data_IF_127568675265
#
_entry.id   IF_127568675265
#
_cell.length_a   1.000
_cell.length_b   1.000
_cell.length_c   1.000
_cell.angle_alpha   90.00
_cell.angle_beta   90.00
_cell.angle_gamma   90.00
#
_symmetry.space_group_name_H-M   'P 1'
#
loop_
_entity.id
_entity.type
_entity.pdbx_description
1 polymer ?
#
# COMPACT_ATOMS: atom_id res chain seq x y z
N UNK A 1 -57.84 -27.31 45.79
CA UNK A 1 -56.45 -27.50 46.24
C UNK A 1 -55.78 -27.20 45.49
N UNK A 2 -55.01 -26.06 45.68
CA UNK A 2 -53.83 -26.32 44.76
C UNK A 2 -53.28 -25.87 43.26
N UNK A 3 -53.38 -24.71 42.85
CA UNK A 3 -52.31 -24.11 42.49
C UNK A 3 -50.90 -25.23 41.90
N UNK A 4 -50.97 -24.76 40.44
CA UNK A 4 -49.30 -24.61 39.30
C UNK A 4 -49.20 -24.11 38.66
N UNK A 5 -48.89 -22.71 39.14
CA UNK A 5 -48.48 -21.45 37.80
C UNK A 5 -47.12 -21.79 37.04
N UNK A 6 -47.36 -22.37 36.08
CA UNK A 6 -46.19 -23.31 35.05
C UNK A 6 -45.69 -21.83 33.83
N UNK A 7 -45.11 -20.48 34.29
CA UNK A 7 -44.98 -19.79 32.96
C UNK A 7 -44.05 -19.83 32.28
N UNK A 8 -43.64 -20.93 31.43
CA UNK A 8 -42.64 -21.00 30.25
C UNK A 8 -42.79 -20.47 29.20
N UNK A 9 -41.92 -19.15 29.43
CA UNK A 9 -41.31 -17.94 28.30
C UNK A 9 -41.28 -18.74 26.98
N UNK A 10 -41.82 -18.08 25.94
CA UNK A 10 -41.24 -18.14 24.11
C UNK A 10 -39.56 -17.80 24.41
N UNK A 11 -38.84 -18.62 23.54
CA UNK A 11 -37.61 -18.63 22.90
C UNK A 11 -38.16 -19.22 21.77
N UNK A 12 -38.62 -18.05 20.82
CA UNK A 12 -38.51 -18.61 19.29
C UNK A 12 -37.29 -18.47 19.00
N UNK A 13 -36.99 -19.80 18.65
CA UNK A 13 -35.44 -19.96 18.03
C UNK A 13 -35.72 -19.25 16.55
N UNK A 14 -35.11 -17.96 16.78
CA UNK A 14 -35.01 -17.11 15.51
C UNK A 14 -33.48 -17.39 15.27
N UNK A 15 -33.86 -18.28 14.02
CA UNK A 15 -32.76 -18.92 13.02
C UNK A 15 -32.55 -17.10 12.56
N UNK A 16 -31.33 -16.98 12.56
CA UNK A 16 -30.40 -15.61 12.55
C UNK A 16 -30.13 -16.07 10.69
N UNK A 17 -31.38 -16.05 9.84
CA UNK A 17 -31.14 -16.13 8.35
C UNK A 17 -29.94 -15.44 8.00
N UNK A 18 -28.88 -16.51 7.65
CA UNK A 18 -28.07 -15.62 6.98
C UNK A 18 -28.16 -14.89 5.90
N UNK A 19 -28.47 -13.43 5.92
CA UNK A 19 -28.52 -12.92 4.50
C UNK A 19 -27.20 -12.15 4.57
N UNK A 20 -27.15 -13.21 2.77
CA UNK A 20 -25.87 -12.20 2.61
C UNK A 20 -26.40 -10.44 1.75
N UNK A 21 -25.57 -9.74 2.82
CA UNK A 21 -25.49 -8.45 2.62
C UNK A 21 -24.64 -8.38 1.23
N UNK A 22 -25.05 -8.09 0.19
CA UNK A 22 -24.03 -7.76 -0.89
C UNK A 22 -24.27 -6.12 -0.94
N UNK A 23 -22.91 -5.17 -0.69
CA UNK A 23 -22.30 -3.91 -1.07
C UNK A 23 -22.02 -3.85 -1.50
N UNK A 24 -21.84 -2.61 -3.25
CA UNK A 24 -20.93 -2.31 -3.83
C UNK A 24 -19.94 -1.29 -2.48
N UNK A 25 -18.86 -1.52 -2.97
CA UNK A 25 -17.50 -0.97 -2.09
C UNK A 25 -17.40 0.52 -2.02
N UNK A 26 -18.20 1.02 -3.40
CA UNK A 26 -18.13 2.24 -3.44
C UNK A 26 -19.27 3.27 -2.91
N UNK A 27 -20.30 2.40 -2.78
CA UNK A 27 -21.50 2.41 -1.65
C UNK A 27 -21.56 2.48 -0.39
N UNK A 28 -20.71 1.96 0.16
CA UNK A 28 -20.43 1.53 1.45
C UNK A 28 -21.07 2.30 2.54
N UNK A 29 -20.62 3.77 1.99
CA UNK A 29 -20.88 4.74 3.12
C UNK A 29 -21.97 5.39 3.18
N UNK A 30 -22.45 5.27 2.20
CA UNK A 30 -24.06 5.86 1.67
C UNK A 30 -24.75 4.58 2.23
N UNK A 31 -24.46 3.63 2.20
CA UNK A 31 -25.16 2.78 2.77
C UNK A 31 -25.18 2.31 4.19
N UNK A 32 -24.09 2.55 4.94
CA UNK A 32 -24.08 2.96 6.57
C UNK A 32 -24.40 4.34 6.75
N UNK A 33 -24.77 4.96 5.99
CA UNK A 33 -25.19 6.90 6.22
C UNK A 33 -26.89 6.81 6.24
N UNK A 34 -27.14 5.50 5.61
CA UNK A 34 -28.92 5.23 5.50
C UNK A 34 -29.29 4.41 6.86
N UNK A 35 -28.31 3.75 7.01
CA UNK A 35 -28.55 2.97 8.59
C UNK A 35 -28.42 3.05 9.75
N UNK A 36 -27.73 4.52 9.76
CA UNK A 36 -27.33 5.11 11.07
C UNK A 36 -26.07 4.63 11.57
N UNK A 37 -25.38 3.89 11.19
CA UNK A 37 -24.34 3.43 11.51
C UNK A 37 -22.96 4.33 11.46
N UNK A 38 -23.64 5.20 10.64
CA UNK A 38 -22.36 6.48 10.29
C UNK A 38 -23.11 7.75 10.75
N UNK A 39 -22.43 9.07 11.40
CA UNK A 39 -22.85 10.38 11.32
C UNK A 39 -23.01 10.95 9.73
N UNK A 40 -23.69 11.86 9.52
CA UNK A 40 -23.53 12.86 8.37
C UNK A 40 -22.60 13.64 8.13
N UNK A 41 -21.69 14.15 9.45
CA UNK A 41 -20.81 14.67 9.69
C UNK A 41 -19.35 14.20 9.50
N UNK A 42 -19.34 12.57 9.06
CA UNK A 42 -18.06 11.70 9.41
C UNK A 42 -16.92 12.84 8.44
N UNK A 43 -17.58 13.14 7.48
CA UNK A 43 -15.59 14.06 6.56
C UNK A 43 -15.61 15.40 7.33
N UNK A 44 -16.18 15.72 8.51
CA UNK A 44 -15.65 16.83 9.38
C UNK A 44 -14.70 16.06 10.87
N UNK A 45 -15.11 14.93 10.85
CA UNK A 45 -14.36 14.30 12.22
C UNK A 45 -13.79 13.65 11.43
N UNK A 46 -13.44 12.81 10.03
CA UNK A 46 -11.98 12.37 9.29
C UNK A 46 -11.54 13.63 9.12
N UNK A 47 -11.48 15.27 8.88
CA UNK A 47 -10.56 16.01 8.10
C UNK A 47 -9.72 16.58 10.18
N UNK A 48 -10.58 16.48 11.37
CA UNK A 48 -10.20 16.88 12.33
C UNK A 48 -9.37 15.98 12.82
N UNK A 49 -9.62 14.44 12.72
CA UNK A 49 -8.20 13.52 13.11
C UNK A 49 -7.28 13.38 12.04
N UNK A 50 -7.18 13.57 10.65
CA UNK A 50 -6.33 14.12 10.03
C UNK A 50 -5.21 15.28 10.33
N UNK A 51 -5.90 16.25 10.52
CA UNK A 51 -5.22 17.45 11.24
C UNK A 51 -4.17 17.16 12.94
N UNK A 52 -5.18 16.06 13.62
CA UNK A 52 -4.41 15.38 14.47
C UNK A 52 -3.17 14.81 14.71
N UNK A 53 -3.47 13.81 13.42
CA UNK A 53 -2.61 12.80 12.51
C UNK A 53 -1.14 13.46 12.17
N UNK A 54 -1.15 14.92 11.29
CA UNK A 54 -0.37 15.12 11.36
C UNK A 54 0.47 15.98 12.32
N UNK A 55 -0.08 16.67 13.12
CA UNK A 55 0.55 17.24 14.35
C UNK A 55 1.65 15.94 15.05
N UNK A 56 0.72 15.02 15.45
CA UNK A 56 1.16 13.56 15.96
C UNK A 56 2.52 13.11 15.54
N UNK A 57 2.32 13.52 14.08
CA UNK A 57 3.37 13.29 13.02
C UNK A 57 5.04 13.33 13.10
N UNK A 58 4.86 14.61 13.52
CA UNK A 58 5.97 15.26 13.81
C UNK A 58 6.60 14.65 15.39
N UNK A 59 6.18 14.40 15.86
CA UNK A 59 6.36 13.66 17.53
C UNK A 59 7.09 12.91 17.40
N UNK A 60 7.20 11.93 16.79
CA UNK A 60 7.96 10.60 15.69
C UNK A 60 9.35 10.95 15.55
N UNK A 61 10.14 9.77 15.71
CA UNK A 61 11.63 9.88 15.22
C UNK A 61 11.46 9.65 13.79
N UNK A 62 12.90 9.86 13.44
CA UNK A 62 12.99 9.50 11.84
C UNK A 62 12.68 8.25 11.52
N UNK A 63 13.13 7.23 12.13
CA UNK A 63 13.09 6.44 11.92
C UNK A 63 11.72 5.61 11.21
N UNK A 64 10.54 6.00 12.28
CA UNK A 64 8.93 5.97 11.97
C UNK A 64 8.56 6.85 11.24
N UNK A 65 9.44 7.91 11.13
CA UNK A 65 8.73 8.99 9.93
C UNK A 65 9.10 8.60 8.48
N UNK A 66 10.14 7.82 8.56
CA UNK A 66 10.03 7.02 7.14
C UNK A 66 9.70 5.80 6.83
N UNK A 67 10.02 4.99 7.85
CA UNK A 67 8.54 3.90 7.55
C UNK A 67 7.57 3.96 7.65
N UNK A 68 6.78 4.89 7.42
CA UNK A 68 5.38 5.74 7.62
C UNK A 68 5.14 6.94 6.27
N UNK A 69 6.26 6.60 5.66
CA UNK A 69 6.72 7.78 4.11
C UNK A 69 5.53 7.15 2.78
N UNK A 70 5.10 8.20 2.58
CA UNK A 70 4.99 7.86 1.11
C UNK A 70 3.12 7.21 0.99
N UNK A 71 2.64 7.32 2.01
CA UNK A 71 1.51 6.87 2.11
C UNK A 71 0.34 7.80 3.12
N UNK A 72 -0.92 8.22 2.95
CA UNK A 72 -1.97 8.92 3.83
C UNK A 72 -2.11 8.21 5.28
N UNK A 73 -1.64 8.27 5.93
CA UNK A 73 -1.78 7.65 7.32
C UNK A 73 -3.32 7.71 7.94
N UNK A 74 -4.02 6.53 7.31
CA UNK A 74 -5.49 6.01 7.90
C UNK A 74 -5.04 5.15 9.43
N UNK A 75 -7.00 4.95 9.27
CA UNK A 75 -6.68 4.31 10.51
C UNK A 75 -5.81 3.02 10.66
N UNK A 76 -5.66 1.71 9.57
CA UNK A 76 -4.77 1.09 9.74
C UNK A 76 -3.04 1.28 10.16
N UNK A 77 -2.88 2.43 9.71
CA UNK A 77 -1.56 2.80 10.05
C UNK A 77 -1.65 3.43 11.30
N UNK A 78 -1.90 4.02 12.40
CA UNK A 78 -2.33 4.23 13.02
C UNK A 78 -2.27 3.38 13.98
N UNK A 79 -3.06 2.03 14.03
CA UNK A 79 -3.01 1.07 14.66
C UNK A 79 -1.54 0.25 14.56
N UNK A 80 -1.10 0.11 13.35
CA UNK A 80 0.65 -0.05 13.46
C UNK A 80 1.83 0.69 14.21
N UNK A 81 1.59 1.98 14.00
CA UNK A 81 1.83 3.18 14.52
C UNK A 81 2.09 2.84 16.40
N UNK A 82 1.08 2.64 16.97
CA UNK A 82 0.65 2.35 18.37
C UNK A 82 1.53 1.03 18.85
N UNK A 83 1.24 -0.27 17.85
CA UNK A 83 1.86 -1.38 17.94
C UNK A 83 3.45 -1.14 18.36
N UNK A 84 3.92 -0.64 16.92
CA UNK A 84 5.33 -0.38 17.21
C UNK A 84 6.19 0.01 18.38
N UNK A 85 5.47 1.56 18.65
CA UNK A 85 5.24 2.34 19.37
C UNK A 85 5.43 1.69 21.26
N UNK A 86 4.64 0.45 20.99
CA UNK A 86 4.59 -0.18 22.21
C UNK A 86 5.19 -1.16 22.20
N UNK A 87 6.01 -1.77 21.31
CA UNK A 87 6.89 -2.69 20.86
C UNK A 87 8.29 -2.00 21.94
N UNK A 88 8.46 -1.17 21.33
CA UNK A 88 9.65 -0.20 21.36
C UNK A 88 9.91 -0.06 22.83
N UNK A 89 8.60 0.20 23.46
CA UNK A 89 8.74 0.70 24.75
C UNK A 89 9.10 -0.62 25.71
N UNK A 90 8.32 -1.41 25.17
CA UNK A 90 8.92 -3.27 26.12
C UNK A 90 10.29 -2.98 26.11
N UNK A 91 10.63 -3.06 24.72
CA UNK A 91 12.22 -3.55 24.26
C UNK A 91 13.67 -2.35 25.32
N UNK A 92 13.14 -1.10 25.76
CA UNK A 92 13.23 -0.23 26.33
C UNK A 92 13.35 -0.51 27.85
N UNK A 93 12.89 -1.88 27.91
CA UNK A 93 12.14 -1.77 29.48
C UNK A 93 11.11 -0.96 30.29
N UNK A 94 10.67 0.00 29.69
CA UNK A 94 9.80 0.77 29.84
C UNK A 94 8.09 0.45 30.16
N UNK A 95 7.66 0.78 31.37
CA UNK A 95 6.30 0.60 31.08
C UNK A 95 5.37 1.14 30.38
N UNK A 96 4.83 -0.06 29.92
CA UNK A 96 3.81 0.06 28.71
C UNK A 96 2.69 1.10 29.13
N UNK A 97 2.14 0.52 29.68
CA UNK A 97 0.53 0.93 30.95
C UNK A 97 0.86 1.11 32.01
N UNK A 98 0.06 2.32 32.56
CA UNK A 98 -0.56 2.86 33.70
C UNK A 98 -1.07 1.65 35.05
N UNK A 99 -0.96 1.49 35.80
CA UNK A 99 -1.95 0.92 37.03
C UNK A 99 -3.46 1.03 36.29
N UNK A 100 -4.04 2.29 35.63
CA UNK A 100 -4.92 2.22 35.62
C UNK A 100 -5.55 2.25 33.71
N UNK A 101 -4.58 0.94 33.17
CA UNK A 101 -5.06 0.71 31.84
C UNK A 101 -4.72 1.34 30.52
N UNK A 102 -4.53 2.75 30.93
CA UNK A 102 -3.92 3.78 30.12
C UNK A 102 -2.67 3.96 30.12
N UNK A 103 -1.89 4.45 29.09
CA UNK A 103 -0.60 4.35 28.47
C UNK A 103 0.07 5.57 29.18
N UNK A 104 1.49 4.78 29.66
CA UNK A 104 2.63 5.58 30.18
C UNK A 104 2.78 6.94 29.31
N UNK A 105 3.39 6.38 28.14
CA UNK A 105 3.45 7.39 27.34
C UNK A 105 2.84 8.65 26.54
N UNK A 106 3.40 9.65 26.88
CA UNK A 106 2.52 10.77 26.16
C UNK A 106 2.43 10.58 24.51
N UNK A 107 3.14 10.23 23.88
CA UNK A 107 3.56 10.03 22.40
C UNK A 107 2.31 9.27 22.26
N UNK A 108 2.43 7.51 23.09
CA UNK A 108 1.31 6.50 23.18
C UNK A 108 -0.18 7.06 23.62
N UNK A 109 -0.23 8.01 24.15
CA UNK A 109 -1.45 8.20 24.60
C UNK A 109 -2.16 8.88 23.35
N UNK A 110 -1.24 9.99 22.79
CA UNK A 110 -1.74 11.24 21.95
C UNK A 110 -2.15 10.00 20.58
N UNK A 111 -1.44 8.83 20.27
CA UNK A 111 -1.74 7.72 19.07
C UNK A 111 -3.13 7.08 19.56
N UNK A 112 -3.60 6.90 20.89
CA UNK A 112 -4.76 5.87 21.30
C UNK A 112 -5.70 7.15 21.30
N UNK A 113 -5.87 8.28 21.43
CA UNK A 113 -6.54 9.28 21.33
C UNK A 113 -7.27 9.11 19.98
N UNK A 114 -6.41 9.21 18.97
CA UNK A 114 -6.74 9.75 17.35
C UNK A 114 -7.22 8.26 17.45
N UNK A 115 -6.79 6.76 17.88
CA UNK A 115 -7.66 5.39 17.46
C UNK A 115 -9.10 5.74 18.16
N UNK A 116 -8.99 6.25 19.39
CA UNK A 116 -9.97 6.65 19.87
C UNK A 116 -11.41 7.18 18.94
N UNK A 117 -10.81 8.19 18.88
CA UNK A 117 -11.70 9.37 17.90
C UNK A 117 -11.99 8.59 16.40
N UNK A 118 -11.13 7.73 16.11
CA UNK A 118 -11.41 6.91 14.69
C UNK A 118 -12.89 6.05 14.92
N UNK A 119 -12.46 4.97 16.30
CA UNK A 119 -13.98 3.97 16.92
C UNK A 119 -14.93 4.76 17.06
N UNK A 120 -15.02 6.26 17.69
CA UNK A 120 -16.35 7.06 17.47
C UNK A 120 -16.70 7.39 16.46
N UNK A 121 -18.27 7.16 16.38
CA UNK A 121 -19.31 7.46 14.99
C UNK A 121 -18.75 5.95 13.57
N UNK A 122 -17.64 5.31 14.32
CA UNK A 122 -17.48 4.79 12.80
C UNK A 122 -16.47 5.10 11.69
N UNK A 123 -15.74 6.29 11.85
CA UNK A 123 -15.05 6.68 11.40
C UNK A 123 -14.00 5.92 10.40
N UNK A 124 -12.95 4.68 10.82
CA UNK A 124 -12.56 3.96 10.87
C UNK A 124 -12.86 3.20 9.06
N UNK A 125 -14.31 2.94 9.24
CA UNK A 125 -15.13 2.34 8.42
C UNK A 125 -15.29 3.31 7.27
N UNK A 126 -15.58 4.04 7.31
CA UNK A 126 -16.40 5.19 6.46
C UNK A 126 -15.09 5.51 5.71
N UNK A 127 -13.03 5.87 5.84
CA UNK A 127 -11.84 6.03 5.54
C UNK A 127 -11.98 4.92 4.71
N UNK A 128 -11.96 3.90 5.62
CA UNK A 128 -11.56 2.46 4.50
C UNK A 128 -12.51 2.10 3.34
N UNK A 129 -13.78 2.50 3.54
CA UNK A 129 -14.46 2.17 2.15
C UNK A 129 -14.40 2.90 1.08
N UNK A 130 -13.85 4.44 1.26
CA UNK A 130 -13.76 5.40 0.54
C UNK A 130 -12.13 4.76 -0.07
N UNK A 131 -10.95 4.37 0.33
CA UNK A 131 -9.74 4.11 0.09
C UNK A 131 -10.03 2.79 -0.62
N UNK A 132 -10.95 1.97 -0.28
CA UNK A 132 -10.62 0.77 -0.90
C UNK A 132 -11.47 0.92 -2.16
N UNK A 133 -12.43 1.59 -2.24
CA UNK A 133 -13.51 2.25 -3.56
C UNK A 133 -12.20 2.86 -4.37
N UNK A 134 -11.18 3.61 -4.05
CA UNK A 134 -10.61 3.88 -4.59
C UNK A 134 -9.49 3.25 -5.53
N UNK A 135 -8.86 2.41 -4.73
CA UNK A 135 -8.26 1.48 -4.78
C UNK A 135 -8.26 0.57 -6.06
N UNK A 136 -10.07 -0.23 -5.96
CA UNK A 136 -10.40 -1.06 -6.64
C UNK A 136 -10.94 -0.34 -8.04
N UNK A 137 -11.51 0.97 -7.72
CA UNK A 137 -11.86 1.69 -8.91
C UNK A 137 -10.76 1.92 -9.98
N UNK A 138 -9.57 2.65 -9.02
CA UNK A 138 -8.73 3.27 -10.31
C UNK A 138 -7.08 2.41 -9.90
N UNK A 139 -6.81 2.48 -9.21
CA UNK A 139 -5.32 2.10 -8.96
C UNK A 139 -5.02 0.73 -9.15
N UNK A 140 -5.90 -0.60 -9.03
CA UNK A 140 -6.11 -1.43 -9.22
C UNK A 140 -5.57 -1.82 -10.85
N UNK A 141 -6.83 -0.86 -11.45
CA UNK A 141 -7.04 -1.19 -13.37
C UNK A 141 -5.53 -0.66 -13.84
N UNK A 142 -5.00 0.46 -13.10
CA UNK A 142 -4.04 1.80 -14.21
C UNK A 142 -2.79 0.51 -13.26
N UNK A 143 -2.70 0.20 -12.10
CA UNK A 143 -1.38 -1.08 -11.91
C UNK A 143 -1.32 -2.06 -13.05
N UNK A 144 -2.33 -2.58 -13.12
CA UNK A 144 -2.45 -3.80 -14.65
C UNK A 144 -2.04 -3.21 -15.51
N UNK A 145 -2.64 -2.19 -16.17
CA UNK A 145 -2.10 -1.20 -17.18
C UNK A 145 -0.61 -1.30 -17.49
N UNK A 146 -0.48 -0.60 -16.54
CA UNK A 146 1.13 -0.51 -16.24
C UNK A 146 1.95 -1.69 -16.00
N UNK A 147 1.64 -2.61 -15.53
CA UNK A 147 2.49 -3.59 -15.75
C UNK A 147 2.44 -4.39 -17.13
N UNK A 148 0.96 -4.69 -17.86
CA UNK A 148 1.34 -5.13 -19.38
C UNK A 148 2.03 -3.90 -20.24
N UNK A 149 2.35 -2.63 -20.03
CA UNK A 149 2.77 -1.75 -20.90
C UNK A 149 4.63 -1.81 -20.48
N UNK A 150 5.34 -2.29 -19.46
CA UNK A 150 6.18 -2.65 -19.05
C UNK A 150 6.75 -3.55 -19.48
N UNK A 151 5.95 -4.59 -19.35
CA UNK A 151 6.33 -6.05 -20.02
C UNK A 151 6.46 -5.98 -21.82
N UNK A 152 5.47 -4.74 -22.51
CA UNK A 152 5.74 -5.07 -23.68
C UNK A 152 7.27 -3.69 -23.73
N UNK A 153 7.48 -3.24 -23.01
CA UNK A 153 8.83 -2.66 -23.75
C UNK A 153 9.47 -3.05 -23.16
N UNK A 154 9.88 -4.21 -22.00
CA UNK A 154 10.60 -4.99 -21.77
C UNK A 154 11.00 -6.00 -23.25
N UNK A 155 9.62 -6.56 -23.63
CA UNK A 155 9.60 -7.34 -24.67
C UNK A 155 10.69 -6.72 -26.45
N UNK A 156 10.40 -5.75 -26.27
CA UNK A 156 10.99 -4.71 -27.63
C UNK A 156 12.50 -4.56 -27.33
N UNK A 157 12.46 -4.01 -26.06
CA UNK A 157 13.76 -3.94 -25.40
C UNK A 157 14.98 -4.77 -25.98
N UNK A 158 14.51 -6.46 -25.55
CA UNK A 158 15.01 -7.42 -25.26
C UNK A 158 15.07 -8.02 -26.92
N UNK A 159 13.99 -7.85 -27.72
CA UNK A 159 14.04 -7.63 -28.95
C UNK A 159 15.59 -6.96 -29.83
N UNK A 160 15.28 -5.11 -29.78
CA UNK A 160 16.36 -4.95 -30.14
C UNK A 160 17.72 -5.27 -30.05
N UNK A 161 17.90 -5.78 -28.39
CA UNK A 161 18.94 -6.07 -27.99
C UNK A 161 19.94 -7.49 -28.85
N UNK A 162 18.79 -8.61 -29.06
CA UNK A 162 19.55 -9.48 -29.96
C UNK A 162 19.73 -8.91 -31.45
N UNK A 163 18.77 -8.08 -31.81
CA UNK A 163 19.11 -7.22 -33.34
C UNK A 163 20.56 -6.77 -33.55
N UNK A 164 20.75 -5.82 -32.37
CA UNK A 164 21.99 -5.65 -32.38
C UNK A 164 23.33 -6.26 -32.21
N UNK A 165 22.71 -7.11 -31.56
CA UNK A 165 24.14 -8.00 -31.27
C UNK A 165 24.53 -8.96 -32.64
N UNK A 166 23.45 -9.57 -33.35
CA UNK A 166 23.62 -10.28 -34.64
C UNK A 166 24.14 -9.44 -35.62
N UNK A 167 23.65 -7.75 -35.32
CA UNK A 167 24.30 -6.95 -36.52
C UNK A 167 25.67 -6.45 -36.06
N UNK A 168 26.06 -6.08 -34.57
CA UNK A 168 27.50 -6.57 -34.48
C UNK A 168 28.05 -7.57 -34.71
N UNK A 169 27.78 -8.55 -34.85
CA UNK A 169 28.68 -9.44 -35.06
C UNK A 169 28.90 -10.34 -36.69
N UNK A 170 27.73 -9.36 -37.58
CA UNK A 170 27.92 -9.27 -39.31
C UNK A 170 28.97 -8.41 -39.61
N UNK A 171 28.59 -7.38 -38.86
CA UNK A 171 29.66 -6.13 -39.36
C UNK A 171 31.19 -6.57 -38.60
N UNK A 172 31.47 -7.55 -37.73
CA UNK A 172 32.58 -7.75 -37.02
C UNK A 172 33.19 -9.04 -38.24
N UNK A 173 32.46 -9.69 -39.03
CA UNK A 173 32.60 -10.79 -40.15
C UNK A 173 32.94 -9.77 -41.49
N UNK A 174 32.59 -8.83 -41.32
CA UNK A 174 32.37 -8.17 -42.64
C UNK A 174 33.51 -7.60 -42.93
N UNK A 175 33.87 -6.75 -41.64
CA UNK A 175 34.88 -6.27 -41.53
C UNK A 175 36.74 -6.85 -41.34
N UNK A 176 36.36 -7.67 -41.07
CA UNK A 176 37.73 -9.26 -41.08
C UNK A 176 37.59 -9.75 -42.32
N UNK A 177 36.63 -9.83 -42.89
CA UNK A 177 36.67 -10.00 -44.38
C UNK A 177 37.51 -9.28 -45.57
N UNK A 178 36.78 -8.15 -45.15
CA UNK A 178 37.14 -7.33 -46.09
C UNK A 178 39.24 -6.70 -45.76
N UNK A 179 39.37 -7.08 -44.15
CA UNK A 179 41.00 -6.64 -44.25
C UNK A 179 41.67 -8.00 -45.02
N UNK A 180 40.78 -9.31 -44.83
CA UNK A 180 41.71 -10.75 -45.37
C UNK A 180 41.61 -10.12 -46.95
N UNK A 181 40.65 -9.81 -47.88
CA UNK A 181 41.09 -9.26 -49.08
C UNK A 181 41.88 -7.96 -49.28
N UNK A 182 42.16 -6.91 -48.42
CA UNK A 182 43.22 -6.30 -49.05
C UNK A 182 44.58 -6.99 -47.99
N UNK A 183 44.93 -8.00 -47.26
CA UNK A 183 45.67 -8.49 -46.93
C UNK A 183 46.35 -8.15 -45.53
N UNK A 184 45.37 -7.28 -44.74
CA UNK A 184 46.01 -6.79 -43.74
C UNK A 184 45.14 -7.09 -42.51
N UNK A 185 45.79 -6.93 -40.76
CA UNK A 185 45.47 -7.54 -39.60
C UNK A 185 44.13 -6.93 -39.13
N UNK A 186 44.01 -5.63 -39.88
CA UNK A 186 43.09 -5.13 -39.07
C UNK A 186 42.77 -4.16 -37.79
N UNK A 187 44.03 -4.09 -37.35
CA UNK A 187 44.40 -3.82 -36.02
C UNK A 187 44.66 -2.11 -35.94
N UNK A 188 45.61 -1.98 -36.70
CA UNK A 188 45.50 -0.46 -37.28
C UNK A 188 45.48 0.17 -38.63
N UNK A 189 44.56 -0.51 -39.28
CA UNK A 189 44.13 0.27 -40.20
C UNK A 189 44.74 0.85 -41.49
N UNK A 190 44.57 2.31 -40.54
CA UNK A 190 45.59 3.34 -41.46
C UNK A 190 46.80 3.03 -41.65
N UNK A 191 47.44 2.40 -40.69
CA UNK A 191 49.26 1.94 -41.07
C UNK A 191 49.46 1.10 -41.86
N UNK A 192 48.49 0.17 -41.60
CA UNK A 192 48.39 -1.13 -42.35
C UNK A 192 48.57 -0.49 -44.23
N UNK A 193 47.43 0.10 -44.26
CA UNK A 193 46.79 0.14 -45.60
C UNK A 193 48.07 0.80 -46.42
N UNK A 194 48.64 1.71 -45.79
CA UNK A 194 49.91 2.70 -46.21
C UNK A 194 51.46 1.71 -46.82
N UNK A 195 51.36 0.50 -45.85
CA UNK A 195 52.41 -0.18 -46.15
C UNK A 195 51.99 -0.80 -47.47
N UNK A 196 51.03 -1.07 -47.80
CA UNK A 196 50.18 -2.14 -48.72
C UNK A 196 50.06 -1.58 -50.46
N UNK A 197 50.45 -0.09 -49.85
CA UNK A 197 50.60 0.81 -51.08
C UNK A 197 51.98 0.78 -51.79
N UNK A 198 52.94 0.10 -51.64
CA UNK A 198 54.27 0.07 -51.99
C UNK A 198 54.77 -0.69 -53.20
#
# INVERSE_FOLDING_TARGET
GRQDVGCASSWGSNRMSDVHIDIPCEQINTWLLQRGKLKKKWQNNLRDIQAKIKEARKLLDVEMQEKFEGDAIGYFEVLKIISTLETEAKQQGKNVKTFFGGYSSDLLRTWDEIRQDYLKDNIYIAESGRTLGQRLKYDIPRMKKLVVESAKQIADLQRKVTDKEKLSKNWRVKFRAKCDELGIRGVNVARELQGTLR
#
